data_IF_922888242393
#
_entry.id   IF_922888242393
#
_cell.length_a   1.000
_cell.length_b   1.000
_cell.length_c   1.000
_cell.angle_alpha   90.00
_cell.angle_beta   90.00
_cell.angle_gamma   90.00
#
_symmetry.space_group_name_H-M   'P 1'
#
loop_
_entity.id
_entity.type
_entity.pdbx_description
1 polymer ?
#
# COMPACT_ATOMS: atom_id res chain seq x y z
N UNK A 1 6.85 17.66 3.04
CA UNK A 1 5.91 16.16 3.84
C UNK A 1 7.15 15.83 4.72
N UNK A 2 7.09 15.77 5.87
CA UNK A 2 7.82 15.60 7.37
C UNK A 2 8.35 14.20 6.41
N UNK A 3 10.11 14.13 6.51
CA UNK A 3 10.81 12.92 5.98
C UNK A 3 11.10 12.02 7.16
N UNK A 4 10.88 10.79 6.90
CA UNK A 4 10.86 9.71 7.72
C UNK A 4 12.47 8.73 8.04
N UNK A 5 12.68 8.53 8.91
CA UNK A 5 14.18 8.01 8.73
C UNK A 5 13.86 6.97 8.33
N UNK A 6 15.04 5.74 8.22
CA UNK A 6 14.96 4.88 8.08
C UNK A 6 14.86 3.70 9.46
N UNK A 7 15.40 4.51 10.46
CA UNK A 7 14.99 3.87 11.77
C UNK A 7 13.58 4.09 12.30
N UNK A 8 12.94 4.87 12.02
CA UNK A 8 11.53 5.46 12.46
C UNK A 8 10.34 4.32 11.17
N UNK A 9 11.39 4.44 10.53
CA UNK A 9 10.25 2.70 9.28
C UNK A 9 10.68 1.37 10.21
N UNK A 10 11.46 1.32 10.09
CA UNK A 10 12.25 0.02 10.55
C UNK A 10 11.32 -0.46 11.92
N UNK A 11 11.08 0.81 12.88
CA UNK A 11 10.74 0.47 14.21
C UNK A 11 8.95 0.26 14.20
N UNK A 12 8.29 0.97 13.36
CA UNK A 12 6.74 0.36 12.69
C UNK A 12 6.94 -0.99 12.23
N UNK A 13 7.99 -1.03 11.60
CA UNK A 13 7.42 -2.54 11.22
C UNK A 13 8.31 -4.10 12.11
N UNK A 14 8.51 -3.52 13.50
CA UNK A 14 8.60 -4.40 14.61
C UNK A 14 7.35 -4.83 15.52
N UNK A 15 6.37 -3.73 15.06
CA UNK A 15 5.14 -3.82 15.49
C UNK A 15 4.04 -4.91 15.53
N UNK A 16 2.84 -5.30 16.05
CA UNK A 16 1.48 -6.26 15.08
C UNK A 16 1.16 -5.28 14.17
N UNK A 17 0.55 -5.24 13.58
CA UNK A 17 -0.29 -4.31 12.90
C UNK A 17 -1.75 -4.09 13.64
N UNK A 18 -2.37 -4.83 14.45
CA UNK A 18 -3.34 -3.99 15.05
C UNK A 18 -2.37 -3.47 16.29
N UNK A 19 -1.23 -3.22 16.62
CA UNK A 19 -0.86 -2.13 17.45
C UNK A 19 -0.75 -0.88 17.01
N UNK A 20 -0.38 -0.59 15.80
CA UNK A 20 -0.73 0.33 14.58
C UNK A 20 -1.92 1.30 14.47
N UNK A 21 -2.70 0.12 13.80
CA UNK A 21 -4.17 0.34 14.02
C UNK A 21 -4.94 0.76 15.55
N UNK A 22 -4.35 0.36 16.37
CA UNK A 22 -4.98 1.19 17.69
C UNK A 22 -4.08 2.38 18.54
N UNK A 23 -2.75 2.13 17.88
CA UNK A 23 -2.24 3.94 17.63
C UNK A 23 -3.01 4.75 17.43
N UNK A 24 -3.09 4.53 15.85
CA UNK A 24 -3.93 5.52 14.86
C UNK A 24 -5.09 5.94 15.76
N UNK A 25 -5.68 5.56 15.93
CA UNK A 25 -7.37 5.28 16.49
C UNK A 25 -7.07 5.79 18.10
N UNK A 26 -6.30 5.75 18.53
CA UNK A 26 -5.95 6.35 20.33
C UNK A 26 -5.53 7.92 19.84
N UNK A 27 -4.43 7.71 18.91
CA UNK A 27 -3.89 9.32 18.71
C UNK A 27 -5.52 9.98 18.06
N UNK A 28 -6.44 9.68 17.40
CA UNK A 28 -7.48 10.28 16.80
C UNK A 28 -6.54 10.62 15.66
N UNK A 29 -5.80 10.33 14.84
CA UNK A 29 -5.35 10.76 13.48
C UNK A 29 -6.11 10.57 12.35
N UNK A 30 -6.80 9.46 12.14
CA UNK A 30 -8.00 8.55 11.75
C UNK A 30 -9.29 8.13 11.80
N UNK A 31 -10.62 8.21 11.32
CA UNK A 31 -11.31 7.52 11.98
C UNK A 31 -11.46 5.89 11.70
N UNK A 32 -11.95 5.67 12.68
CA UNK A 32 -12.21 4.31 13.35
C UNK A 32 -12.97 2.99 11.95
N UNK A 33 -13.83 3.86 11.09
CA UNK A 33 -14.09 3.22 9.89
C UNK A 33 -13.41 3.36 8.56
N UNK A 34 -11.87 3.65 8.82
CA UNK A 34 -10.94 4.04 7.60
C UNK A 34 -9.49 3.09 7.92
N UNK A 35 -9.07 2.81 7.03
CA UNK A 35 -7.80 2.88 7.14
C UNK A 35 -6.94 0.90 7.34
N UNK A 36 -8.50 0.06 6.68
CA UNK A 36 -8.21 -1.10 7.20
C UNK A 36 -8.26 -1.65 5.64
N UNK A 37 -7.85 -3.14 5.37
CA UNK A 37 -8.03 -3.66 4.64
C UNK A 37 -8.74 -4.52 4.26
N UNK A 38 -9.98 -5.41 3.01
CA UNK A 38 -10.63 -6.17 3.22
C UNK A 38 -10.36 -7.60 3.68
N UNK A 39 -11.21 -8.47 4.04
CA UNK A 39 -10.46 -9.35 4.32
C UNK A 39 -10.29 -10.41 3.38
N UNK A 40 -10.72 -10.11 2.01
CA UNK A 40 -10.08 -11.29 0.89
C UNK A 40 -8.49 -10.76 0.35
N UNK A 41 -7.80 -9.60 1.18
CA UNK A 41 -6.46 -9.19 1.22
C UNK A 41 -5.44 -9.95 2.27
N UNK A 42 -4.66 -10.75 1.59
CA UNK A 42 -4.23 -11.87 2.97
C UNK A 42 -2.61 -12.48 2.10
N UNK A 43 -1.89 -12.42 3.49
CA UNK A 43 -0.18 -12.91 2.99
C UNK A 43 -0.04 -13.48 2.44
N UNK A 44 0.18 -13.92 0.86
CA UNK A 44 0.70 -15.27 0.42
C UNK A 44 1.72 -15.62 1.50
N UNK A 45 2.68 -14.95 1.64
CA UNK A 45 3.98 -15.37 2.42
C UNK A 45 4.73 -14.74 4.05
N UNK A 46 3.20 -15.52 4.62
CA UNK A 46 3.58 -15.23 6.23
C UNK A 46 5.01 -15.40 6.70
N UNK A 47 5.46 -16.30 6.36
CA UNK A 47 6.90 -16.34 7.11
C UNK A 47 7.89 -15.58 6.84
N UNK A 48 8.06 -15.04 5.43
CA UNK A 48 8.96 -13.72 5.10
C UNK A 48 8.93 -12.17 6.24
N UNK A 49 8.09 -12.43 7.02
CA UNK A 49 7.57 -11.81 8.20
C UNK A 49 6.81 -9.82 7.87
N UNK A 50 7.18 -9.61 8.71
CA UNK A 50 6.22 -8.14 8.66
C UNK A 50 7.10 -6.93 7.21
N UNK A 51 6.41 -6.21 7.04
CA UNK A 51 6.56 -5.07 5.63
C UNK A 51 6.07 -4.34 6.12
N UNK A 52 7.04 -2.71 5.61
CA UNK A 52 6.72 -2.16 6.03
C UNK A 52 7.38 -0.54 4.79
N UNK A 53 6.66 0.38 4.55
CA UNK A 53 7.46 1.26 3.67
C UNK A 53 6.08 2.09 2.98
N UNK A 54 6.82 3.06 2.27
CA UNK A 54 5.61 4.42 1.41
C UNK A 54 4.84 3.46 0.46
N UNK A 55 3.51 4.11 0.92
CA UNK A 55 2.83 3.42 -0.63
C UNK A 55 2.91 4.04 -1.90
N UNK A 56 3.00 2.82 -2.81
CA UNK A 56 3.14 3.08 -3.95
C UNK A 56 1.73 3.06 -4.71
N UNK A 57 0.86 3.80 -4.97
CA UNK A 57 -0.62 3.46 -5.49
C UNK A 57 -1.36 3.85 -6.90
N UNK A 58 -1.70 2.88 -7.40
CA UNK A 58 -1.82 2.42 -8.67
C UNK A 58 -3.45 1.88 -8.35
N UNK A 59 -3.99 2.09 -9.61
CA UNK A 59 -5.48 1.53 -9.89
C UNK A 59 -5.30 0.86 -11.66
N UNK A 60 -6.02 -0.56 -11.27
CA UNK A 60 -5.89 -1.37 -11.84
C UNK A 60 -7.47 -1.93 -12.91
N UNK A 61 -7.69 -1.95 -14.13
CA UNK A 61 -8.94 -2.03 -15.00
C UNK A 61 -8.57 -2.98 -15.92
N UNK A 62 -9.38 -4.23 -16.19
CA UNK A 62 -9.30 -5.48 -17.17
C UNK A 62 -11.01 -5.25 -18.07
N UNK A 63 -11.59 -5.08 -17.59
CA UNK A 63 -12.73 -5.30 -17.69
C UNK A 63 -12.88 -3.84 -19.11
N UNK A 64 -12.65 -3.31 -19.73
CA UNK A 64 -12.32 -2.84 -20.57
C UNK A 64 -11.09 -2.31 -21.43
N UNK A 65 -11.16 -2.47 -22.92
CA UNK A 65 -9.62 -1.91 -23.28
C UNK A 65 -9.24 -0.84 -22.83
N UNK A 66 -7.68 -1.08 -22.88
CA UNK A 66 -7.02 -0.12 -22.15
C UNK A 66 -7.46 1.53 -22.93
N UNK A 67 -7.42 2.52 -21.91
CA UNK A 67 -7.14 4.01 -22.10
C UNK A 67 -5.56 3.95 -22.78
N UNK A 68 -5.48 5.72 -22.71
CA UNK A 68 -4.61 6.12 -22.66
C UNK A 68 -3.60 6.10 -21.97
N UNK A 69 -3.80 6.50 -20.84
CA UNK A 69 -3.46 6.20 -19.59
C UNK A 69 -3.42 4.86 -18.74
N UNK A 70 -3.77 4.02 -19.26
CA UNK A 70 -3.92 2.60 -18.65
C UNK A 70 -2.71 1.36 -19.29
N UNK A 71 -1.90 1.96 -20.23
CA UNK A 71 -1.43 1.37 -20.80
C UNK A 71 0.08 1.75 -20.74
N UNK A 72 0.94 1.58 -19.54
CA UNK A 72 2.08 1.60 -18.94
C UNK A 72 2.97 0.64 -19.47
N UNK A 73 4.26 0.80 -20.34
CA UNK A 73 5.65 -0.01 -20.25
C UNK A 73 6.00 -0.53 -18.84
N UNK A 74 6.70 -1.55 -19.29
CA UNK A 74 7.19 -1.93 -18.03
C UNK A 74 8.00 -1.10 -17.04
N UNK A 75 9.16 -0.18 -18.35
CA UNK A 75 9.67 0.58 -17.93
C UNK A 75 9.45 1.74 -17.14
N UNK A 76 8.31 2.14 -17.66
CA UNK A 76 7.32 3.87 -17.36
C UNK A 76 6.83 3.19 -16.25
N UNK A 77 6.68 2.19 -15.35
CA UNK A 77 6.06 1.64 -14.13
C UNK A 77 7.04 1.99 -13.31
N UNK A 78 8.61 0.97 -13.43
CA UNK A 78 9.08 1.34 -12.82
C UNK A 78 9.89 2.71 -12.22
N UNK A 79 9.97 3.75 -13.48
CA UNK A 79 10.41 4.76 -12.92
C UNK A 79 9.20 5.51 -12.06
N UNK A 80 8.03 5.56 -12.37
CA UNK A 80 6.90 5.79 -12.05
C UNK A 80 6.83 5.20 -9.93
N UNK A 81 7.44 4.04 -9.96
CA UNK A 81 7.80 3.74 -8.28
C UNK A 81 9.20 4.09 -8.06
N UNK A 82 9.84 4.16 -8.61
CA UNK A 82 11.29 5.13 -8.41
C UNK A 82 10.93 6.63 -8.10
N UNK A 83 10.14 7.41 -8.21
CA UNK A 83 9.55 8.57 -7.66
C UNK A 83 9.64 8.43 -5.79
N UNK A 84 9.17 7.02 -5.70
CA UNK A 84 8.66 7.34 -4.34
C UNK A 84 9.84 6.55 -3.43
N UNK A 85 10.30 7.29 -2.29
CA UNK A 85 11.20 6.78 -1.36
C UNK A 85 11.02 5.37 -0.90
N UNK A 86 12.55 4.47 -0.77
CA UNK A 86 12.32 3.69 -0.47
C UNK A 86 12.38 3.12 1.37
N UNK A 87 11.90 2.30 1.52
CA UNK A 87 11.39 1.01 1.15
C UNK A 87 9.77 1.24 0.58
N UNK A 88 9.31 0.65 -0.32
CA UNK A 88 7.96 0.42 -1.54
C UNK A 88 7.31 -0.49 -1.10
N UNK A 89 5.98 0.07 -0.54
CA UNK A 89 4.89 -1.23 -0.39
C UNK A 89 3.96 -0.57 -1.95
N UNK A 90 3.51 -1.40 -2.62
CA UNK A 90 2.81 -1.09 -4.04
C UNK A 90 1.15 -1.53 -3.23
N UNK A 91 0.33 -0.48 -3.67
CA UNK A 91 -0.67 -0.61 -3.28
C UNK A 91 -1.92 -0.38 -4.25
N UNK A 92 -2.32 -1.45 -5.02
CA UNK A 92 -2.96 -1.38 -6.15
C UNK A 92 -4.37 -1.69 -5.74
N UNK A 93 -5.31 -0.82 -6.26
CA UNK A 93 -6.96 -0.93 -6.57
C UNK A 93 -7.78 -1.72 -7.91
N UNK A 94 -8.22 -2.71 -7.69
CA UNK A 94 -8.82 -3.52 -8.67
C UNK A 94 -10.38 -3.01 -8.76
N UNK A 95 -10.39 -1.60 -10.02
CA UNK A 95 -11.46 -1.49 -10.17
C UNK A 95 -12.62 -2.01 -10.70
N UNK A 96 -12.62 -3.45 -10.88
CA UNK A 96 -13.24 -4.23 -11.33
C UNK A 96 -13.80 -5.20 -10.27
N UNK A 97 -13.21 -5.60 -8.96
CA UNK A 97 -13.88 -6.17 -8.37
C UNK A 97 -14.52 -5.04 -7.52
N UNK A 98 -15.64 -5.47 -7.20
CA UNK A 98 -16.40 -7.16 -6.84
C UNK A 98 -17.56 -7.51 -8.00
N UNK A 99 -17.46 -6.78 -9.23
CA UNK A 99 -18.46 -6.57 -9.90
C UNK A 99 -18.50 -7.25 -11.12
N UNK A 100 -17.19 -7.45 -11.43
CA UNK A 100 -16.88 -7.94 -12.88
C UNK A 100 -16.60 -9.29 -12.83
#
# INVERSE_FOLDING_TARGET
MVELTSEQIKSVGEMQTCAVSNAIEGLNIRSRTEGFMGPNIKSMFPNMGTMVGHAVTAVIKASTPPSDNMNFSRVTWVDEILKIPGPRVIVMKDLDHPNV
#
